data_IF_673645987168
#
_entry.id   IF_673645987168
#
_cell.length_a   1.000
_cell.length_b   1.000
_cell.length_c   1.000
_cell.angle_alpha   90.00
_cell.angle_beta   90.00
_cell.angle_gamma   90.00
#
_symmetry.space_group_name_H-M   'P 1'
#
loop_
_entity.id
_entity.type
_entity.pdbx_description
1 polymer ?
#
# COMPACT_ATOMS: atom_id res chain seq x y z
N UNK A 1 -9.47 -22.55 -0.65
CA UNK A 1 -8.26 -21.66 -0.57
C UNK A 1 -8.45 -20.62 -0.75
N UNK A 2 -7.67 -19.47 0.00
CA UNK A 2 -7.45 -18.20 -0.54
C UNK A 2 -6.70 -17.79 -1.50
N UNK A 3 -7.03 -16.70 -2.15
CA UNK A 3 -6.77 -16.31 -3.23
C UNK A 3 -5.21 -15.46 -2.51
N UNK A 4 -4.39 -14.88 -3.59
CA UNK A 4 -3.52 -13.91 -3.44
C UNK A 4 -3.71 -13.11 -4.28
N UNK A 5 -3.49 -11.58 -3.67
CA UNK A 5 -3.21 -10.91 -4.81
C UNK A 5 -2.14 -9.99 -4.59
N UNK A 6 -1.32 -9.52 -5.85
CA UNK A 6 -0.32 -8.88 -5.59
C UNK A 6 -0.41 -7.52 -5.49
N UNK A 7 0.09 -6.59 -4.95
CA UNK A 7 -0.19 -4.80 -4.80
C UNK A 7 1.00 -4.21 -5.94
N UNK A 8 0.35 -3.68 -6.95
CA UNK A 8 1.80 -3.49 -8.00
C UNK A 8 2.02 -1.99 -7.43
N UNK A 9 1.16 -1.18 -7.33
CA UNK A 9 1.02 0.27 -6.59
C UNK A 9 -0.12 1.21 -6.62
N UNK A 10 0.76 2.20 -5.52
CA UNK A 10 -0.81 2.73 -5.01
C UNK A 10 -0.52 4.14 -5.61
N UNK A 11 -1.50 4.97 -6.18
CA UNK A 11 -1.21 5.18 -6.44
C UNK A 11 -2.18 7.13 -6.18
N UNK A 12 -2.29 8.40 -6.32
CA UNK A 12 -3.00 9.11 -6.21
C UNK A 12 -3.79 9.58 -5.31
N UNK A 13 -2.69 8.86 -4.16
CA UNK A 13 -3.90 9.15 -2.72
C UNK A 13 -3.35 10.08 -1.58
N UNK A 14 -4.57 10.77 -1.64
CA UNK A 14 -4.50 12.54 -0.94
C UNK A 14 -5.69 12.20 -0.37
N UNK A 15 -5.28 13.55 0.45
CA UNK A 15 -6.48 13.72 1.72
C UNK A 15 -7.42 14.22 0.92
N UNK A 16 -9.03 13.71 1.56
CA UNK A 16 -10.07 14.02 1.52
C UNK A 16 -10.65 15.40 1.81
N UNK A 17 -9.93 15.92 2.71
CA UNK A 17 -10.20 17.13 3.37
C UNK A 17 -9.12 18.03 3.85
N UNK A 18 -9.29 19.35 4.58
CA UNK A 18 -8.05 19.63 5.09
C UNK A 18 -7.62 19.06 6.34
N UNK A 19 -8.61 18.40 6.98
CA UNK A 19 -7.77 17.74 8.17
C UNK A 19 -6.92 16.56 7.92
N UNK A 20 -6.98 15.90 6.64
CA UNK A 20 -6.34 14.77 6.20
C UNK A 20 -6.36 13.86 6.99
N UNK A 21 -7.60 13.54 7.53
CA UNK A 21 -8.51 12.66 8.46
C UNK A 21 -8.40 11.41 7.59
N UNK A 22 -8.42 11.59 5.95
CA UNK A 22 -9.18 10.79 5.39
C UNK A 22 -8.45 10.66 4.13
N UNK A 23 -7.96 9.63 3.24
CA UNK A 23 -7.33 9.40 2.50
C UNK A 23 -7.66 8.90 0.99
N UNK A 24 -8.00 8.96 0.18
CA UNK A 24 -8.12 8.31 -0.96
C UNK A 24 -7.10 7.78 -2.21
N UNK A 25 -7.51 6.96 -2.69
CA UNK A 25 -6.73 6.77 -3.66
C UNK A 25 -6.75 5.47 -4.59
N UNK A 26 -6.22 5.00 -5.76
CA UNK A 26 -6.28 3.76 -6.02
C UNK A 26 -5.06 2.77 -6.05
N UNK A 27 -5.44 1.71 -5.47
CA UNK A 27 -4.61 0.79 -5.79
C UNK A 27 -4.80 -0.43 -7.40
N UNK A 28 -3.65 -0.37 -7.38
CA UNK A 28 -3.28 -1.50 -8.82
C UNK A 28 -2.75 -2.72 -8.04
N UNK A 29 -3.72 -3.88 -8.40
CA UNK A 29 -3.46 -5.24 -8.06
C UNK A 29 -3.60 -5.98 -9.44
N UNK A 30 -2.76 -7.62 -8.81
CA UNK A 30 -3.17 -8.53 -9.84
C UNK A 30 -3.45 -10.07 -8.89
N UNK A 31 -4.13 -10.44 -9.55
CA UNK A 31 -4.05 -11.76 -8.83
C UNK A 31 -2.76 -12.96 -9.13
N UNK A 32 -2.40 -13.37 -8.31
CA UNK A 32 -1.08 -14.07 -8.23
C UNK A 32 -1.56 -15.34 -9.28
N UNK A 33 -0.58 -15.74 -9.84
CA UNK A 33 -0.90 -17.26 -10.21
C UNK A 33 -1.76 -17.27 -11.69
N UNK A 34 -2.23 -16.23 -12.29
CA UNK A 34 -3.03 -16.01 -13.37
C UNK A 34 -2.28 -14.85 -14.74
N UNK A 35 -2.99 -15.22 -15.57
CA UNK A 35 -2.59 -14.44 -16.62
C UNK A 35 -4.22 -13.24 -16.43
N UNK A 36 -4.72 -12.83 -15.52
CA UNK A 36 -5.67 -11.81 -16.12
C UNK A 36 -4.99 -10.61 -15.94
N UNK A 37 -5.91 -9.75 -16.68
CA UNK A 37 -4.95 -8.32 -16.17
C UNK A 37 -5.32 -8.27 -14.94
N UNK A 38 -4.74 -6.52 -15.08
CA UNK A 38 -4.28 -6.41 -13.28
C UNK A 38 -5.76 -5.11 -13.13
N UNK A 39 -5.84 -5.08 -11.96
CA UNK A 39 -7.15 -4.59 -11.51
C UNK A 39 -6.81 -3.03 -10.96
N UNK A 40 -7.87 -2.48 -10.97
CA UNK A 40 -7.57 -1.30 -10.24
C UNK A 40 -8.58 -0.66 -9.26
N UNK A 41 -8.60 -0.62 -7.92
CA UNK A 41 -9.71 -0.91 -7.19
C UNK A 41 -9.67 0.97 -6.30
N UNK A 42 -10.73 1.49 -6.32
CA UNK A 42 -10.71 2.51 -5.40
C UNK A 42 -10.41 2.22 -3.87
N UNK A 43 -9.94 2.77 -3.09
CA UNK A 43 -9.47 2.86 -1.85
C UNK A 43 -9.64 3.77 -1.01
N UNK A 44 -10.21 3.75 0.24
CA UNK A 44 -10.37 4.77 1.22
C UNK A 44 -9.56 4.10 2.47
N UNK A 45 -8.78 5.37 3.05
CA UNK A 45 -8.11 5.00 4.21
C UNK A 45 -8.28 6.23 5.21
N UNK A 46 -8.92 6.00 6.77
CA UNK A 46 -8.59 6.37 7.36
C UNK A 46 -6.78 6.85 8.03
N UNK A 47 -6.79 7.84 9.03
CA UNK A 47 -5.27 8.43 9.26
C UNK A 47 -4.95 7.86 9.84
N UNK A 48 -5.45 6.99 10.59
CA UNK A 48 -4.92 6.21 11.72
C UNK A 48 -4.61 5.01 11.17
N UNK A 49 -5.28 4.18 10.37
CA UNK A 49 -5.16 3.26 9.86
C UNK A 49 -3.59 3.39 8.83
N UNK A 50 -3.54 4.38 8.35
CA UNK A 50 -2.28 5.08 7.46
C UNK A 50 -1.07 4.74 8.36
N UNK A 51 -1.19 5.51 10.07
CA UNK A 51 -0.23 5.82 10.59
C UNK A 51 0.11 4.10 10.68
N UNK A 52 -1.09 2.90 11.33
CA UNK A 52 -0.49 1.83 11.69
C UNK A 52 0.25 1.47 10.83
N UNK A 53 -0.05 1.42 9.72
CA UNK A 53 0.25 0.57 8.59
C UNK A 53 1.66 0.86 8.12
N UNK A 54 1.97 2.55 8.36
CA UNK A 54 3.63 3.05 8.16
C UNK A 54 4.09 2.28 9.16
N UNK A 55 3.86 2.30 10.71
CA UNK A 55 4.68 1.41 11.96
C UNK A 55 4.96 0.16 11.11
N UNK A 56 3.92 -0.58 10.96
CA UNK A 56 3.86 -1.98 10.91
C UNK A 56 4.46 -2.55 9.52
N UNK A 57 4.65 -1.55 8.72
CA UNK A 57 5.37 -2.18 7.44
C UNK A 57 7.01 -1.25 7.83
N UNK A 58 7.31 -0.23 8.44
CA UNK A 58 8.54 -0.57 8.35
C UNK A 58 9.63 -1.41 9.36
N UNK A 59 8.30 -1.53 10.63
CA UNK A 59 9.39 -2.72 11.53
C UNK A 59 9.09 -4.06 10.29
N UNK A 60 8.68 -4.00 9.63
CA UNK A 60 8.76 -5.01 8.73
C UNK A 60 9.61 -5.78 7.91
N UNK A 61 9.95 -3.93 7.24
CA UNK A 61 10.85 -3.38 6.16
C UNK A 61 12.34 -3.74 6.72
N UNK A 62 12.37 -2.89 8.19
CA UNK A 62 13.29 -3.21 8.93
C UNK A 62 14.31 -4.66 9.28
N UNK A 63 13.00 -5.67 9.43
CA UNK A 63 13.65 -7.39 10.18
C UNK A 63 13.72 -7.75 8.92
N UNK A 64 13.64 -7.12 7.12
CA UNK A 64 13.47 -7.80 6.50
C UNK A 64 15.11 -8.52 6.27
N UNK A 65 15.98 -9.75 5.68
CA UNK A 65 17.17 -9.86 5.61
C UNK A 65 17.14 -9.52 4.05
N UNK A 66 18.09 -8.98 3.69
CA UNK A 66 18.98 -8.28 2.70
C UNK A 66 18.19 -6.96 2.56
N UNK A 67 17.26 -6.52 3.54
CA UNK A 67 16.78 -4.98 3.35
C UNK A 67 17.68 -4.30 3.37
N UNK A 68 17.66 -2.82 2.58
CA UNK A 68 18.92 -1.29 2.51
C UNK A 68 17.66 -0.11 2.43
N UNK A 69 18.11 0.20 3.57
CA UNK A 69 16.94 1.89 3.39
C UNK A 69 17.81 2.53 2.71
N UNK A 70 17.33 3.03 1.56
CA UNK A 70 17.84 3.90 0.36
C UNK A 70 18.37 5.15 1.16
N UNK A 71 19.58 5.13 0.93
CA UNK A 71 20.13 6.47 1.75
C UNK A 71 20.17 7.60 0.70
N UNK A 72 19.84 8.99 1.14
CA UNK A 72 19.87 10.24 0.25
C UNK A 72 21.43 9.94 0.20
N UNK A 73 22.24 10.30 -0.73
CA UNK A 73 23.66 10.37 -0.69
C UNK A 73 23.84 11.99 -1.16
#
# INVERSE_FOLDING_TARGET
MAETWEVLTLRGLSATDERAEEFTGTLVIHRVGTSEPVESVSVRVKRSVLVELHDTLGRLLARSVGFRPKKSK
#
